data_IF_504461773106
#
_entry.id   IF_504461773106
#
_cell.length_a   1.000
_cell.length_b   1.000
_cell.length_c   1.000
_cell.angle_alpha   90.00
_cell.angle_beta   90.00
_cell.angle_gamma   90.00
#
_symmetry.space_group_name_H-M   'P 1'
#
loop_
_entity.id
_entity.type
_entity.pdbx_description
1 polymer ?
#
# COMPACT_ATOMS: atom_id res chain seq x y z
N UNK A 1 7.09 2.35 -21.75
CA UNK A 1 5.09 2.72 -21.45
C UNK A 1 4.90 2.49 -20.30
N UNK A 2 4.30 4.05 -20.13
CA UNK A 2 4.18 4.14 -18.68
C UNK A 2 2.77 3.91 -18.14
N UNK A 3 2.58 3.06 -17.34
CA UNK A 3 1.37 2.43 -17.03
C UNK A 3 0.91 3.05 -15.73
N UNK A 4 -0.12 4.21 -16.19
CA UNK A 4 -0.15 5.31 -14.99
C UNK A 4 -1.70 4.86 -14.23
N UNK A 5 -2.04 3.66 -14.14
CA UNK A 5 -3.47 3.65 -13.94
C UNK A 5 -3.51 2.55 -12.87
N UNK A 6 -3.24 2.49 -11.74
CA UNK A 6 -3.76 1.51 -10.73
C UNK A 6 -3.60 2.67 -9.18
N UNK A 7 -3.95 3.46 -9.05
CA UNK A 7 -4.21 3.71 -8.07
C UNK A 7 -6.07 3.60 -7.69
N UNK A 8 -6.06 3.49 -6.36
CA UNK A 8 -7.43 3.25 -5.97
C UNK A 8 -7.29 3.96 -4.68
N UNK A 9 -8.36 4.86 -4.69
CA UNK A 9 -8.85 5.86 -3.54
C UNK A 9 -10.10 6.09 -2.76
N UNK A 10 -10.03 5.49 -2.09
CA UNK A 10 -11.58 5.62 -0.81
C UNK A 10 -11.55 6.86 0.13
N UNK A 11 -12.56 7.31 0.45
CA UNK A 11 -13.13 8.39 1.42
C UNK A 11 -11.70 8.78 2.53
N UNK A 12 -10.93 7.63 2.90
CA UNK A 12 -9.72 7.87 4.06
C UNK A 12 -8.27 7.78 3.16
N UNK A 13 -8.35 6.61 2.52
CA UNK A 13 -6.91 6.42 2.10
C UNK A 13 -6.59 6.08 0.61
N UNK A 14 -5.74 6.72 0.07
CA UNK A 14 -5.52 6.60 -1.49
C UNK A 14 -4.35 5.01 -1.84
N UNK A 15 -4.24 4.00 -2.23
CA UNK A 15 -3.36 3.23 -2.56
C UNK A 15 -3.02 3.30 -4.21
N UNK A 16 -1.89 3.32 -3.73
CA UNK A 16 -0.89 2.63 -5.56
C UNK A 16 -0.10 1.31 -5.60
N UNK A 17 -0.19 0.78 -6.91
CA UNK A 17 0.27 -0.11 -7.03
C UNK A 17 1.26 -0.09 -7.89
N UNK A 18 2.36 -0.53 -8.08
CA UNK A 18 3.55 -0.86 -8.94
C UNK A 18 3.84 -1.85 -9.37
N UNK A 19 3.16 -2.56 -10.79
CA UNK A 19 2.97 -3.88 -10.96
C UNK A 19 4.70 -4.45 -11.31
N UNK A 20 5.32 -3.35 -12.02
CA UNK A 20 6.53 -3.40 -12.29
C UNK A 20 7.63 -3.77 -11.16
N UNK A 21 7.65 -3.56 -9.86
CA UNK A 21 7.55 -3.68 -8.84
C UNK A 21 7.05 -4.90 -7.83
N UNK A 22 6.27 -5.17 -8.30
CA UNK A 22 5.55 -6.37 -7.71
C UNK A 22 6.45 -7.98 -7.88
N UNK A 23 6.66 -8.76 -6.77
CA UNK A 23 7.27 -10.10 -7.23
C UNK A 23 6.14 -11.28 -7.02
N UNK A 24 5.22 -10.60 -7.24
CA UNK A 24 4.22 -11.55 -7.22
C UNK A 24 4.23 -12.67 -5.92
N UNK A 25 4.74 -11.69 -4.79
CA UNK A 25 4.76 -12.57 -3.68
C UNK A 25 3.21 -13.24 -2.78
N UNK A 26 2.04 -13.01 -3.54
CA UNK A 26 0.83 -13.66 -3.09
C UNK A 26 0.48 -13.50 -1.46
N UNK A 27 1.49 -12.43 -0.83
CA UNK A 27 1.32 -11.73 0.43
C UNK A 27 0.16 -11.20 0.67
N UNK A 28 0.18 -9.98 -0.31
CA UNK A 28 -1.06 -8.96 -0.31
C UNK A 28 -2.36 -10.09 -0.39
N UNK A 29 -2.60 -10.66 -1.03
CA UNK A 29 -3.96 -11.74 -1.23
C UNK A 29 -4.58 -12.40 -0.32
N UNK A 30 -3.28 -12.88 0.09
CA UNK A 30 -2.92 -14.45 1.13
C UNK A 30 -3.62 -13.61 3.14
N UNK A 31 -2.95 -12.83 3.15
CA UNK A 31 -3.50 -12.06 4.71
C UNK A 31 -4.66 -11.44 4.37
N UNK A 32 -4.71 -10.87 3.36
CA UNK A 32 -5.97 -9.47 2.98
C UNK A 32 -6.64 -9.74 1.76
N UNK A 33 -7.19 -10.92 1.56
CA UNK A 33 -8.29 -10.92 0.60
C UNK A 33 -9.46 -10.36 0.60
N UNK A 34 -10.06 -9.89 1.68
CA UNK A 34 -11.07 -8.91 1.40
C UNK A 34 -10.93 -7.68 0.73
N UNK A 35 -9.58 -7.19 0.65
CA UNK A 35 -9.40 -5.88 -0.09
C UNK A 35 -8.60 -6.44 -1.74
N UNK A 36 -7.50 -7.46 -1.75
CA UNK A 36 -6.62 -7.75 -2.43
C UNK A 36 -7.09 -8.97 -3.14
N UNK A 37 -8.40 -8.82 -4.59
CA UNK A 37 -8.87 -9.88 -4.80
C UNK A 37 -8.09 -9.86 -6.32
N UNK A 38 -7.61 -11.21 -6.83
CA UNK A 38 -7.33 -11.15 -7.97
C UNK A 38 -7.87 -11.96 -9.21
N UNK A 39 -9.30 -12.10 -8.62
CA UNK A 39 -10.56 -12.67 -9.68
C UNK A 39 -11.10 -11.70 -9.58
N UNK A 40 -11.47 -10.54 -9.29
CA UNK A 40 -12.96 -9.60 -9.23
C UNK A 40 -12.17 -7.91 -9.78
N UNK A 41 -12.55 -7.47 -10.84
CA UNK A 41 -12.73 -5.99 -10.95
C UNK A 41 -13.16 -5.19 -10.27
N UNK A 42 -13.33 -4.08 -9.57
CA UNK A 42 -11.70 -3.80 -9.06
C UNK A 42 -10.69 -4.44 -8.48
N UNK A 43 -9.44 -4.85 -8.56
CA UNK A 43 -8.97 -5.90 -8.01
C UNK A 43 -8.36 -5.47 -6.74
N UNK A 44 -8.33 -4.45 -6.48
CA UNK A 44 -8.37 -3.46 -4.71
C UNK A 44 -9.49 -2.75 -4.29
N UNK A 45 -10.38 -3.05 -3.65
CA UNK A 45 -11.51 -3.04 -2.76
C UNK A 45 -11.14 -2.59 -1.45
N UNK A 46 -10.81 -1.32 -1.44
CA UNK A 46 -10.28 -0.29 -0.37
C UNK A 46 -11.48 0.22 0.73
N UNK A 47 -12.87 -0.14 0.50
CA UNK A 47 -14.10 -0.69 1.48
C UNK A 47 -14.44 -1.97 2.34
N UNK A 48 -13.73 -2.88 1.29
CA UNK A 48 -13.46 -4.38 2.58
C UNK A 48 -13.34 -4.26 3.26
N UNK A 49 -11.97 -3.26 3.85
CA UNK A 49 -11.72 -3.42 4.81
C UNK A 49 -11.34 -2.22 5.46
N UNK A 50 -10.58 -1.72 7.35
CA UNK A 50 -10.19 -0.57 7.69
C UNK A 50 -9.41 0.06 7.04
N UNK A 51 -8.91 0.94 6.93
CA UNK A 51 -7.54 1.57 6.40
C UNK A 51 -6.70 1.63 7.16
N UNK A 52 -6.24 1.60 8.52
CA UNK A 52 -5.75 0.74 9.65
C UNK A 52 -4.71 -0.25 8.85
N UNK A 53 -5.86 -1.76 8.51
CA UNK A 53 -5.56 -2.65 8.08
C UNK A 53 -4.80 -3.13 6.75
N UNK A 54 -5.35 -1.87 5.74
CA UNK A 54 -4.89 -1.84 4.67
C UNK A 54 -3.32 -1.00 4.31
N UNK A 55 -3.01 -0.05 5.38
CA UNK A 55 -1.77 0.31 5.85
C UNK A 55 -0.69 -0.14 6.56
N UNK A 56 -1.14 -1.51 7.28
CA UNK A 56 -0.66 -2.18 7.75
C UNK A 56 -0.20 -3.06 6.92
N UNK A 57 -1.45 -3.97 5.54
CA UNK A 57 -0.62 -4.83 4.71
C UNK A 57 0.25 -4.40 3.77
N UNK A 58 0.07 -3.30 3.23
CA UNK A 58 0.55 -2.11 2.55
C UNK A 58 2.22 -2.18 2.60
N UNK A 59 2.42 -2.02 4.27
CA UNK A 59 3.98 -2.55 4.28
C UNK A 59 4.13 -3.54 5.37
N UNK A 60 3.77 -4.51 4.96
CA UNK A 60 3.97 -6.11 4.73
C UNK A 60 4.85 -6.35 3.22
N UNK A 61 4.52 -5.75 2.77
CA UNK A 61 4.86 -5.77 0.88
C UNK A 61 6.18 -6.55 1.05
N UNK A 62 6.70 -7.01 0.47
CA UNK A 62 8.52 -7.37 0.41
C UNK A 62 9.04 -6.13 -0.42
N UNK A 63 8.19 -6.58 -1.54
CA UNK A 63 8.84 -5.85 -2.92
C UNK A 63 8.40 -4.53 -2.55
N UNK A 64 7.24 -3.74 -1.76
CA UNK A 64 7.61 -2.23 -1.65
C UNK A 64 6.40 -2.12 -3.14
N UNK A 65 5.82 -2.89 -4.06
CA UNK A 65 5.20 -2.54 -4.58
C UNK A 65 3.53 -1.68 -4.39
N UNK A 66 3.23 -2.14 -3.36
CA UNK A 66 1.98 -1.39 -3.45
C UNK A 66 2.69 0.21 -2.04
N UNK A 67 2.26 1.16 -2.55
CA UNK A 67 2.04 2.64 -2.19
C UNK A 67 0.59 2.76 -1.16
N UNK A 68 0.54 3.46 -0.10
CA UNK A 68 -0.61 4.42 0.37
C UNK A 68 -0.52 5.38 0.76
N UNK A 69 -1.85 6.42 0.55
CA UNK A 69 -1.83 7.96 1.08
C UNK A 69 -2.94 8.20 1.27
N UNK A 70 -2.33 8.73 3.00
CA UNK A 70 -3.92 8.53 4.05
C UNK A 70 -4.29 10.18 3.62
N UNK A 71 -5.73 10.51 3.65
CA UNK A 71 -6.37 11.30 3.58
C UNK A 71 -6.14 12.34 4.76
N UNK A 72 -5.45 13.77 5.00
CA UNK A 72 -5.60 14.58 5.75
C UNK A 72 -6.57 14.51 7.03
N UNK A 73 -7.66 14.33 7.13
CA UNK A 73 -8.78 14.84 7.65
C UNK A 73 -8.92 12.88 8.99
N UNK A 74 -7.91 12.12 9.44
CA UNK A 74 -8.00 10.75 9.90
C UNK A 74 -6.62 11.09 10.48
N UNK A 75 -5.42 11.93 10.40
CA UNK A 75 -4.40 11.95 11.10
C UNK A 75 -4.28 11.67 12.83
N UNK A 76 -4.63 10.57 13.55
CA UNK A 76 -3.99 9.94 14.76
C UNK A 76 -2.16 9.73 14.49
N UNK A 77 -1.11 10.29 15.10
CA UNK A 77 0.08 10.31 14.79
C UNK A 77 0.22 8.65 14.36
N UNK A 78 0.71 8.39 13.43
CA UNK A 78 2.05 7.39 12.84
C UNK A 78 3.11 7.54 12.84
N UNK A 79 3.89 7.91 13.46
CA UNK A 79 5.57 7.77 13.68
C UNK A 79 6.10 7.98 11.97
N UNK A 80 6.43 8.95 11.53
CA UNK A 80 7.82 8.86 10.51
C UNK A 80 8.77 8.38 10.91
N UNK A 81 9.14 7.42 11.02
CA UNK A 81 10.29 6.60 11.14
C UNK A 81 11.42 7.25 10.03
N UNK A 82 11.99 8.76 10.45
CA UNK A 82 12.84 8.99 9.80
C UNK A 82 14.16 8.22 9.66
N UNK A 83 14.67 7.73 8.53
CA UNK A 83 16.13 6.83 8.89
C UNK A 83 16.73 8.23 8.62
N UNK A 84 17.62 8.37 9.53
CA UNK A 84 18.55 9.38 9.51
C UNK A 84 19.83 8.95 8.59
N UNK A 85 20.17 9.33 7.32
CA UNK A 85 21.13 9.13 6.78
C UNK A 85 22.18 9.35 7.58
N UNK A 86 23.69 8.44 8.25
CA UNK A 86 24.64 9.53 8.43
C UNK A 86 25.63 8.08 8.52
N UNK A 87 27.12 8.69 7.77
CA UNK A 87 28.29 7.42 8.20
C UNK A 87 28.39 7.34 7.01
N UNK A 88 29.49 7.48 6.38
CA UNK A 88 30.76 7.62 6.70
C UNK A 88 31.73 8.86 6.21
N UNK A 89 32.31 9.89 6.59
CA UNK A 89 33.81 10.36 5.87
C UNK A 89 34.61 9.86 6.37
N UNK A 90 35.59 9.22 6.17
CA UNK A 90 37.10 9.12 6.42
C UNK A 90 37.49 8.85 4.89
#
# INVERSE_FOLDING_TARGET
MKTEANIFSNSEVTVTYEPNVCIHSEKCIKELSDVFRTSIIPWIDLDASDAERIIKQVNRCPSGALKYQRKLSSIKKAEVKKKPVLETAV
#
